data_IF_181040813749
#
_entry.id   IF_181040813749
#
_cell.length_a   1.000
_cell.length_b   1.000
_cell.length_c   1.000
_cell.angle_alpha   90.00
_cell.angle_beta   90.00
_cell.angle_gamma   90.00
#
_symmetry.space_group_name_H-M   'P 1'
#
loop_
_entity.id
_entity.type
_entity.pdbx_description
1 polymer ?
#
# COMPACT_ATOMS: atom_id res chain seq x y z
N UNK A 1 17.86 -18.25 -0.37
CA UNK A 1 18.72 -17.17 0.69
C UNK A 1 19.17 -17.25 1.24
N UNK A 2 20.52 -16.68 2.03
CA UNK A 2 21.31 -17.58 2.98
C UNK A 2 20.51 -16.76 4.43
N UNK A 3 20.48 -17.33 5.52
CA UNK A 3 19.78 -16.70 6.73
C UNK A 3 19.53 -15.47 7.49
N UNK A 4 21.25 -15.12 7.24
CA UNK A 4 21.25 -13.30 7.56
C UNK A 4 20.80 -12.38 6.92
N UNK A 5 20.68 -12.98 4.87
CA UNK A 5 19.89 -12.11 4.44
C UNK A 5 18.06 -11.64 4.91
N UNK A 6 17.62 -13.00 5.08
CA UNK A 6 16.30 -13.15 5.48
C UNK A 6 15.92 -12.20 6.95
N UNK A 7 17.04 -11.90 7.65
CA UNK A 7 16.90 -10.95 8.91
C UNK A 7 16.56 -9.46 8.54
N UNK A 8 17.23 -9.12 7.14
CA UNK A 8 17.52 -7.90 6.91
C UNK A 8 15.98 -7.66 6.45
N UNK A 9 14.52 -8.67 5.90
CA UNK A 9 14.14 -8.66 5.39
C UNK A 9 12.63 -7.01 6.12
N UNK A 10 12.27 -6.65 5.01
CA UNK A 10 11.24 -5.26 5.66
C UNK A 10 10.18 -5.87 6.24
N UNK A 11 9.93 -4.85 7.26
CA UNK A 11 8.66 -5.52 8.35
C UNK A 11 7.38 -5.57 7.22
N UNK A 12 6.73 -6.61 7.80
CA UNK A 12 5.83 -6.75 7.15
C UNK A 12 6.15 -7.17 5.36
N UNK A 13 6.91 -6.98 4.59
CA UNK A 13 7.10 -7.42 3.32
C UNK A 13 6.82 -8.89 3.06
N UNK A 14 6.57 -9.10 1.94
CA UNK A 14 5.71 -10.71 1.30
C UNK A 14 6.78 -11.97 1.72
N UNK A 15 6.46 -12.67 2.08
CA UNK A 15 7.18 -14.03 2.58
C UNK A 15 8.35 -14.11 1.54
N UNK A 16 9.10 -14.42 1.74
CA UNK A 16 10.55 -14.58 0.22
C UNK A 16 9.89 -16.00 -0.25
N UNK A 17 9.49 -17.00 0.59
CA UNK A 17 9.34 -18.65 -0.02
C UNK A 17 8.00 -18.04 -0.86
N UNK A 18 7.24 -17.76 0.03
CA UNK A 18 6.16 -17.95 -0.78
C UNK A 18 6.31 -17.30 -1.99
N UNK A 19 6.84 -15.97 -2.30
CA UNK A 19 6.88 -15.52 -3.35
C UNK A 19 7.50 -16.04 -4.63
N UNK A 20 8.29 -16.51 -4.37
CA UNK A 20 9.55 -16.92 -5.26
C UNK A 20 8.29 -18.42 -5.88
N UNK A 21 8.07 -19.20 -4.90
CA UNK A 21 6.86 -20.32 -4.85
C UNK A 21 5.38 -19.57 -6.02
N UNK A 22 5.22 -18.62 -6.24
CA UNK A 22 4.45 -17.96 -7.25
C UNK A 22 5.00 -17.54 -8.19
N UNK A 23 5.89 -17.47 -8.39
CA UNK A 23 6.53 -17.03 -9.54
C UNK A 23 7.46 -15.90 -9.68
N UNK A 24 7.69 -15.25 -8.63
CA UNK A 24 8.43 -13.86 -8.31
C UNK A 24 9.73 -14.27 -8.16
N UNK A 25 10.33 -12.72 -8.00
CA UNK A 25 11.68 -12.60 -7.80
C UNK A 25 12.06 -11.74 -6.64
N UNK A 26 13.15 -11.69 -6.37
CA UNK A 26 13.13 -10.96 -4.87
C UNK A 26 14.73 -10.34 -5.47
N UNK A 27 15.04 -8.79 -5.05
CA UNK A 27 16.62 -8.69 -5.40
C UNK A 27 16.32 -7.73 -3.90
N UNK A 28 17.73 -7.92 -3.67
CA UNK A 28 18.24 -6.77 -2.30
C UNK A 28 19.43 -6.09 -3.07
N UNK A 29 18.90 -4.69 -2.61
CA UNK A 29 19.99 -3.84 -3.37
C UNK A 29 21.17 -3.69 -2.06
N UNK A 30 22.25 -3.06 -2.90
CA UNK A 30 23.71 -2.54 -1.39
C UNK A 30 23.38 -1.77 -0.39
N UNK A 31 21.91 -0.70 -0.26
CA UNK A 31 21.72 0.08 0.35
C UNK A 31 20.38 -0.41 1.23
N UNK A 32 20.25 -1.94 1.39
CA UNK A 32 19.34 -2.74 1.50
C UNK A 32 17.45 -2.87 1.75
N UNK A 33 17.73 -1.96 0.17
CA UNK A 33 16.17 -1.72 -0.45
C UNK A 33 16.08 -3.27 -1.19
N UNK A 34 14.50 -4.12 -0.46
CA UNK A 34 14.29 -5.08 -1.11
C UNK A 34 13.06 -4.77 -2.21
N UNK A 35 13.50 -5.29 -3.55
CA UNK A 35 12.44 -4.99 -4.48
C UNK A 35 11.66 -6.65 -4.84
N UNK A 36 10.55 -6.45 -4.98
CA UNK A 36 9.81 -7.79 -4.86
C UNK A 36 8.90 -7.56 -6.19
N UNK A 37 9.46 -8.58 -7.17
CA UNK A 37 9.05 -8.65 -8.87
C UNK A 37 7.34 -9.70 -8.64
N UNK A 38 6.82 -9.86 -8.92
CA UNK A 38 5.78 -10.56 -9.53
C UNK A 38 6.03 -11.20 -10.95
N UNK A 39 4.88 -12.55 -11.02
CA UNK A 39 5.40 -13.05 -11.99
C UNK A 39 4.62 -12.73 -13.55
N UNK A 40 4.16 -11.27 -13.13
CA UNK A 40 3.31 -10.69 -14.29
C UNK A 40 4.74 -9.38 -15.09
N UNK A 41 6.21 -9.35 -14.24
CA UNK A 41 7.05 -8.16 -14.09
C UNK A 41 6.70 -6.72 -13.78
N UNK A 42 5.87 -6.69 -12.41
CA UNK A 42 5.85 -5.64 -11.76
C UNK A 42 6.38 -5.26 -10.56
N UNK A 43 6.87 -4.67 -10.25
CA UNK A 43 8.18 -4.60 -9.11
C UNK A 43 7.35 -3.43 -8.17
N UNK A 44 7.62 -4.17 -7.25
CA UNK A 44 7.22 -3.16 -5.65
C UNK A 44 8.75 -2.89 -4.73
N UNK A 45 9.15 -1.62 -4.50
CA UNK A 45 9.95 -1.50 -3.51
C UNK A 45 10.08 -1.38 -1.95
N UNK A 46 10.69 -1.98 -0.98
CA UNK A 46 10.09 -2.06 0.03
C UNK A 46 11.44 -1.11 0.88
N UNK A 47 11.06 0.36 0.84
CA UNK A 47 12.18 1.65 1.49
C UNK A 47 11.53 1.57 2.86
N UNK A 48 12.49 1.31 3.81
CA UNK A 48 12.63 2.09 5.51
C UNK A 48 11.10 0.54 5.41
N UNK A 49 10.68 -0.63 5.60
CA UNK A 49 9.36 -1.15 5.65
C UNK A 49 8.78 -0.81 4.84
N UNK A 50 8.31 -0.25 4.13
CA UNK A 50 7.46 0.54 3.64
C UNK A 50 7.28 0.30 1.73
N UNK A 51 5.75 -0.80 1.59
CA UNK A 51 6.34 -0.19 -0.48
C UNK A 51 5.92 1.13 -0.85
N UNK A 52 6.53 1.22 -1.98
CA UNK A 52 6.44 2.13 -2.81
C UNK A 52 5.26 1.86 -3.72
N UNK A 53 4.40 2.49 -3.91
CA UNK A 53 3.44 2.10 -4.93
C UNK A 53 3.76 3.47 -5.91
N UNK A 54 4.18 4.35 -5.93
CA UNK A 54 3.89 5.17 -6.70
C UNK A 54 4.34 4.88 -8.56
N UNK A 55 4.94 3.80 -8.69
CA UNK A 55 4.02 2.85 -10.53
C UNK A 55 3.36 2.78 -10.20
N UNK A 56 2.57 2.78 -9.64
CA UNK A 56 0.96 2.06 -9.77
C UNK A 56 -0.05 2.63 -9.16
N UNK A 57 0.53 4.55 -8.98
CA UNK A 57 -0.79 5.50 -8.63
C UNK A 57 -1.25 5.51 -10.02
N UNK A 58 -2.65 6.00 -9.84
CA UNK A 58 -3.80 6.55 -10.77
C UNK A 58 -2.98 7.53 -11.66
N UNK A 59 -3.27 7.43 -12.85
CA UNK A 59 -2.20 7.78 -13.67
C UNK A 59 -2.78 10.28 -13.72
N UNK A 60 -3.76 9.89 -13.52
CA UNK A 60 -4.36 11.06 -13.41
C UNK A 60 -4.74 12.11 -12.31
N UNK A 61 -4.98 11.14 -10.98
CA UNK A 61 -5.27 11.09 -9.78
C UNK A 61 -4.17 11.38 -8.73
N UNK A 62 -3.51 12.92 -9.27
CA UNK A 62 -2.67 12.95 -7.94
C UNK A 62 -2.52 12.72 -5.98
N UNK A 63 -1.71 12.41 -5.44
CA UNK A 63 -1.62 12.00 -4.28
C UNK A 63 -2.29 13.48 -3.85
N UNK A 64 -2.90 13.27 -2.52
CA UNK A 64 -3.57 14.41 -1.48
C UNK A 64 -3.05 13.82 -0.28
N UNK A 65 -3.19 15.59 0.02
CA UNK A 65 -2.87 15.85 2.17
C UNK A 65 -4.23 15.47 2.26
N UNK A 66 -4.57 15.08 3.45
CA UNK A 66 -5.48 14.60 4.48
C UNK A 66 -4.84 14.53 6.27
N UNK A 67 -5.30 14.82 6.80
CA UNK A 67 -5.45 14.55 8.36
C UNK A 67 -6.31 12.91 8.35
N UNK A 68 -5.07 11.83 9.00
CA UNK A 68 -5.60 10.72 8.81
C UNK A 68 -6.50 10.77 10.51
N UNK A 69 -7.28 9.65 10.37
CA UNK A 69 -7.99 9.45 11.82
C UNK A 69 -6.66 8.93 12.64
N UNK A 70 -7.38 9.13 13.77
CA UNK A 70 -6.39 8.56 14.74
C UNK A 70 -7.79 8.11 16.09
N UNK A 71 -8.18 6.86 16.34
CA UNK A 71 -7.36 5.93 15.13
C UNK A 71 -8.14 5.88 13.78
N UNK A 72 -7.22 5.38 12.95
CA UNK A 72 -7.83 5.24 11.39
C UNK A 72 -8.72 4.82 11.07
N UNK A 73 -10.06 5.61 10.50
CA UNK A 73 -11.09 5.48 9.74
C UNK A 73 -11.15 5.01 8.60
N UNK A 74 -10.82 4.34 8.24
CA UNK A 74 -10.52 4.24 6.23
C UNK A 74 -11.81 5.16 5.78
N UNK A 75 -13.26 4.06 5.77
CA UNK A 75 -14.17 5.16 5.15
C UNK A 75 -14.00 6.92 5.07
N UNK A 76 -13.98 7.09 6.35
CA UNK A 76 -13.65 9.02 6.74
C UNK A 76 -12.27 9.34 5.73
N UNK A 77 -11.36 8.57 6.19
CA UNK A 77 -10.42 9.03 5.15
C UNK A 77 -10.39 9.03 3.72
N UNK A 78 -10.94 7.71 3.31
CA UNK A 78 -11.33 7.60 1.65
C UNK A 78 -12.61 9.01 1.53
N UNK A 79 -12.98 9.00 1.94
CA UNK A 79 -14.44 10.70 2.24
C UNK A 79 -13.19 11.69 1.95
N UNK A 80 -12.79 11.94 2.67
CA UNK A 80 -11.42 13.15 2.80
C UNK A 80 -10.90 13.34 1.68
N UNK A 81 -10.03 11.72 1.41
CA UNK A 81 -8.93 11.48 -0.22
C UNK A 81 -9.92 12.18 -1.08
N UNK A 82 -11.20 11.35 -1.40
CA UNK A 82 -11.98 11.87 -2.57
C UNK A 82 -12.62 13.14 -2.65
N UNK A 83 -12.71 13.80 -1.38
CA UNK A 83 -13.47 15.38 -1.67
C UNK A 83 -12.00 16.27 -2.20
N UNK A 84 -10.58 15.80 -1.68
CA UNK A 84 -9.87 16.58 -2.20
C UNK A 84 -9.28 16.27 -3.17
N UNK A 85 -8.90 15.18 -3.66
CA UNK A 85 -8.81 14.37 -5.00
C UNK A 85 -9.97 15.03 -6.00
N UNK A 86 -11.67 16.02 -5.73
CA UNK A 86 -12.72 16.42 -6.78
C UNK A 86 -13.45 15.10 -7.44
N UNK A 87 -13.07 13.71 -6.82
CA UNK A 87 -13.90 12.65 -6.91
C UNK A 87 -15.08 12.71 -6.61
N UNK A 88 -16.03 12.13 -7.47
CA UNK A 88 -17.89 12.15 -7.33
C UNK A 88 -18.02 10.99 -8.12
N UNK A 89 -18.92 10.38 -8.07
CA UNK A 89 -20.47 9.92 -8.86
C UNK A 89 -20.13 10.49 -10.23
N UNK A 90 -19.68 11.39 -10.91
CA UNK A 90 -19.61 11.85 -12.13
C UNK A 90 -18.09 12.20 -12.32
N UNK A 91 -17.22 11.97 -11.83
CA UNK A 91 -15.79 12.13 -12.07
C UNK A 91 -14.79 11.14 -12.84
N UNK A 92 -13.83 11.67 -13.65
CA UNK A 92 -12.95 10.59 -13.94
C UNK A 92 -11.57 10.02 -12.93
N UNK A 93 -11.66 9.18 -12.74
CA UNK A 93 -12.17 8.00 -12.49
C UNK A 93 -13.69 8.30 -11.84
N UNK A 94 -15.12 7.75 -11.21
CA UNK A 94 -16.22 8.02 -10.82
C UNK A 94 -15.79 7.15 -9.48
N UNK A 95 -16.19 7.40 -8.41
CA UNK A 95 -16.36 7.07 -6.97
C UNK A 95 -18.07 6.03 -6.85
N UNK A 96 -18.28 5.26 -6.06
CA UNK A 96 -19.30 4.58 -6.30
C UNK A 96 -20.43 4.85 -5.41
N UNK A 97 -19.39 5.60 -4.15
CA UNK A 97 -20.22 6.56 -3.00
C UNK A 97 -18.99 7.24 -2.41
N UNK A 98 -19.11 8.20 -1.86
CA UNK A 98 -18.23 9.02 -1.78
C UNK A 98 -16.94 8.70 -0.46
N UNK A 99 -17.62 7.68 0.31
CA UNK A 99 -16.45 7.38 1.60
C UNK A 99 -16.17 5.84 0.56
N UNK A 100 -15.97 5.52 -0.79
CA UNK A 100 -14.93 4.69 -1.22
C UNK A 100 -14.77 5.02 -2.29
N UNK A 101 -13.25 4.29 -2.78
CA UNK A 101 -12.34 4.71 -3.62
C UNK A 101 -13.16 4.53 -4.77
N UNK A 102 -12.47 5.28 -5.87
CA UNK A 102 -12.68 4.66 -7.76
C UNK A 102 -12.63 2.72 -7.61
N UNK A 103 -13.55 2.64 -8.51
CA UNK A 103 -13.54 0.87 -8.57
C UNK A 103 -12.56 0.43 -9.78
N UNK A 104 -11.61 -0.46 -8.93
CA UNK A 104 -10.45 -1.22 -9.49
C UNK A 104 -9.30 -0.35 -8.65
N UNK A 105 -9.33 0.80 -7.94
CA UNK A 105 -8.48 1.24 -7.14
C UNK A 105 -8.43 1.46 -5.55
N UNK A 106 -7.59 1.49 -4.78
CA UNK A 106 -7.62 1.61 -3.35
C UNK A 106 -6.92 3.07 -3.28
N UNK A 107 -7.31 3.92 -2.09
CA UNK A 107 -6.76 4.60 -1.71
C UNK A 107 -5.54 3.93 -0.24
N UNK A 108 -4.23 4.74 -0.65
CA UNK A 108 -3.12 3.78 0.19
C UNK A 108 -2.57 4.94 0.92
N UNK A 109 -3.16 4.90 2.49
CA UNK A 109 -2.28 5.77 3.71
C UNK A 109 -0.38 5.52 3.73
N UNK A 110 0.15 6.67 2.90
CA UNK A 110 1.60 6.82 2.97
C UNK A 110 1.80 6.89 4.40
N UNK A 111 2.97 6.41 4.71
CA UNK A 111 3.85 6.52 6.02
C UNK A 111 3.99 7.75 6.73
N UNK A 112 4.07 9.00 5.90
CA UNK A 112 3.76 9.98 6.38
C UNK A 112 2.89 11.14 7.41
N UNK A 113 1.85 9.82 7.71
CA UNK A 113 0.76 10.31 8.42
C UNK A 113 -0.69 11.25 7.91
N UNK A 114 0.08 11.26 6.66
CA UNK A 114 -1.20 12.22 5.66
C UNK A 114 -1.30 12.61 4.35
N UNK A 115 -0.50 11.57 3.36
CA UNK A 115 -0.72 11.30 2.08
C UNK A 115 -1.51 10.47 1.48
N UNK A 116 -1.90 10.57 1.00
CA UNK A 116 -3.43 9.25 0.67
C UNK A 116 -3.13 9.31 -1.27
N UNK A 117 -2.67 8.27 -1.87
CA UNK A 117 -1.93 7.92 -2.76
C UNK A 117 -3.08 6.72 -3.85
N UNK A 118 -4.16 6.99 -4.96
CA UNK A 118 -4.89 5.98 -5.12
C UNK A 118 -3.45 5.14 -5.64
N UNK A 119 -3.97 3.89 -5.66
CA UNK A 119 -3.24 2.58 -6.23
C UNK A 119 -4.26 1.73 -7.02
N UNK A 120 -3.61 1.09 -7.70
CA UNK A 120 -4.20 0.24 -8.52
C UNK A 120 -4.74 -1.01 -7.52
N UNK A 121 -5.40 -1.96 -7.05
CA UNK A 121 -6.44 -2.78 -5.80
C UNK A 121 -5.12 -4.26 -5.93
N UNK A 122 -5.31 -4.58 -7.30
CA UNK A 122 -4.57 -5.86 -7.63
C UNK A 122 -3.12 -5.81 -6.69
N UNK A 123 -2.24 -4.65 -7.60
CA UNK A 123 -0.93 -4.53 -7.10
C UNK A 123 -0.90 -4.22 -5.92
N UNK A 124 -1.93 -3.45 -4.91
CA UNK A 124 -1.69 -2.97 -3.92
C UNK A 124 -2.54 -4.34 -2.61
N UNK A 125 -2.83 -5.55 -3.50
CA UNK A 125 -3.61 -6.52 -2.63
C UNK A 125 -2.56 -7.81 -3.37
N UNK A 126 -1.51 -7.98 -4.15
CA UNK A 126 -0.48 -8.59 -4.34
C UNK A 126 0.97 -8.61 -3.69
N UNK A 127 1.29 -7.65 -3.15
CA UNK A 127 2.58 -7.00 -2.71
C UNK A 127 2.01 -6.41 -1.37
N UNK A 128 1.49 -7.47 -0.66
CA UNK A 128 0.88 -7.47 0.18
C UNK A 128 2.20 -7.12 1.51
N UNK A 129 1.83 -6.67 2.45
CA UNK A 129 2.46 -5.96 3.53
C UNK A 129 1.65 -7.37 4.87
N UNK A 130 2.34 -8.40 4.81
CA UNK A 130 2.10 -9.58 6.03
C UNK A 130 3.02 -9.55 7.15
N UNK A 131 1.94 -9.24 8.13
CA UNK A 131 1.22 -10.26 8.22
C UNK A 131 0.06 -9.42 9.73
N UNK A 132 -1.36 -10.03 9.22
CA UNK A 132 -2.21 -9.42 10.14
C UNK A 132 -3.55 -9.03 9.64
N UNK A 133 -4.74 -9.24 9.73
CA UNK A 133 -5.58 -9.13 9.91
C UNK A 133 -5.44 -7.37 11.17
N UNK A 134 -6.27 -6.54 10.20
CA UNK A 134 -6.11 -5.28 10.78
C UNK A 134 -5.20 -4.82 12.13
N UNK A 135 -3.93 -4.22 12.36
CA UNK A 135 -3.87 -3.44 13.88
C UNK A 135 -4.60 -2.03 13.83
N UNK A 136 -6.23 -2.04 13.99
CA UNK A 136 -6.89 -1.60 15.06
C UNK A 136 -7.55 -2.33 16.33
N UNK A 137 -6.57 -3.27 16.53
CA UNK A 137 -6.93 -4.10 18.31
C UNK A 137 -5.95 -4.36 18.98
N UNK A 138 -4.31 -4.10 18.67
CA UNK A 138 -2.68 -4.53 19.13
C UNK A 138 -2.95 -3.15 19.65
N UNK A 139 -3.31 -1.63 19.69
CA UNK A 139 -2.93 -0.69 20.13
C UNK A 139 -3.76 -0.23 21.37
N UNK A 140 -4.49 -1.03 21.83
CA UNK A 140 -5.70 -1.08 22.50
C UNK A 140 -5.71 -1.95 24.03
N UNK A 141 -4.81 -2.65 24.37
CA UNK A 141 -4.36 -3.39 25.51
C UNK A 141 -2.94 -3.18 25.61
N UNK A 142 -2.72 -1.97 25.55
CA UNK A 142 -1.39 -2.10 26.58
C UNK A 142 -0.80 -0.71 27.32
N UNK A 143 -2.27 0.08 28.10
CA UNK A 143 -2.56 0.84 28.75
C UNK A 143 -3.28 0.48 29.58
#
# INVERSE_FOLDING_TARGET
MPKSLIDTKPKNSPAPDKWVKKGGTITIKEDGVWEYTNKKGQTVRYIDGYPDFSPYAHPKVQPVHIEFGHPINRPQDYKLANIKAGLSENSEPPVPSLNRPPSGYVWHHYQDGKTMVLVDKKVHAEFTHSGGISKTKELMRGE
#
